data_IF_854357430286
#
_entry.id   IF_854357430286
#
_cell.length_a   1.000
_cell.length_b   1.000
_cell.length_c   1.000
_cell.angle_alpha   90.00
_cell.angle_beta   90.00
_cell.angle_gamma   90.00
#
_symmetry.space_group_name_H-M   'P 1'
#
loop_
_entity.id
_entity.type
_entity.pdbx_description
1 polymer ?
#
# COMPACT_ATOMS: atom_id res chain seq x y z
N UNK A 1 19.87 5.42 -12.86
CA UNK A 1 18.65 5.38 -13.68
C UNK A 1 18.99 6.07 -15.12
N UNK A 2 18.67 5.11 -16.45
CA UNK A 2 19.18 5.50 -17.64
C UNK A 2 17.54 5.72 -18.58
N UNK A 3 17.40 7.12 -19.06
CA UNK A 3 16.10 7.24 -19.53
C UNK A 3 16.50 7.45 -21.11
N UNK A 4 15.93 6.81 -21.98
CA UNK A 4 16.09 6.51 -23.65
C UNK A 4 14.40 7.42 -24.22
N UNK A 5 14.45 8.37 -24.65
CA UNK A 5 13.48 8.92 -25.29
C UNK A 5 14.02 8.46 -27.17
N UNK A 6 12.84 7.60 -28.24
CA UNK A 6 13.17 7.79 -29.15
C UNK A 6 11.49 7.24 -29.62
N UNK A 7 11.34 7.28 -31.01
CA UNK A 7 10.54 6.63 -31.76
C UNK A 7 8.67 6.71 -30.93
N UNK A 8 8.77 7.82 -29.97
CA UNK A 8 7.49 7.62 -29.45
C UNK A 8 7.66 6.61 -28.37
N UNK A 9 8.77 6.54 -27.65
CA UNK A 9 8.77 5.52 -26.55
C UNK A 9 9.72 6.33 -25.73
N UNK A 10 9.22 6.26 -24.03
CA UNK A 10 10.20 6.34 -23.25
C UNK A 10 10.52 5.80 -22.61
N UNK A 11 11.98 4.80 -22.59
CA UNK A 11 12.82 3.50 -21.90
C UNK A 11 13.21 4.46 -20.46
N UNK A 12 12.80 3.31 -19.47
CA UNK A 12 13.64 4.17 -18.53
C UNK A 12 14.32 2.46 -17.75
N UNK A 13 15.50 2.53 -17.86
CA UNK A 13 16.46 1.49 -17.14
C UNK A 13 16.78 1.54 -16.21
N UNK A 14 16.78 0.91 -15.25
CA UNK A 14 17.25 0.92 -14.03
C UNK A 14 18.19 -0.26 -13.32
N UNK A 15 19.42 -0.53 -12.63
CA UNK A 15 20.36 -0.96 -11.98
C UNK A 15 19.39 -2.10 -11.61
N UNK A 16 20.07 -3.19 -12.24
CA UNK A 16 19.41 -4.62 -11.58
C UNK A 16 19.87 -5.13 -10.46
N UNK A 17 19.12 -5.24 -9.60
CA UNK A 17 19.54 -5.84 -7.95
C UNK A 17 19.45 -7.09 -8.10
N UNK A 18 20.20 -7.46 -7.82
CA UNK A 18 20.40 -9.32 -7.29
C UNK A 18 19.93 -9.52 -6.02
N UNK A 19 18.45 -9.70 -6.03
CA UNK A 19 17.17 -10.15 -4.46
C UNK A 19 16.01 -10.93 -4.93
N UNK A 20 16.32 -11.65 -3.82
CA UNK A 20 14.32 -12.32 -3.65
C UNK A 20 13.13 -11.03 -3.87
N UNK A 21 12.29 -11.77 -3.90
CA UNK A 21 10.95 -11.04 -3.40
C UNK A 21 10.53 -11.28 -1.84
N UNK A 22 9.78 -10.65 -1.38
CA UNK A 22 9.81 -10.49 0.09
C UNK A 22 8.49 -11.69 0.22
N UNK A 23 8.80 -12.15 1.21
CA UNK A 23 7.70 -13.03 1.84
C UNK A 23 6.52 -12.51 2.98
N UNK A 24 5.57 -12.45 3.05
CA UNK A 24 4.20 -11.18 3.63
C UNK A 24 3.56 -12.82 4.46
N UNK A 25 3.97 -14.16 4.65
CA UNK A 25 3.69 -15.29 5.64
C UNK A 25 3.69 -15.17 6.89
N UNK A 26 2.70 -14.86 7.49
CA UNK A 26 2.58 -15.40 9.25
C UNK A 26 4.41 -15.69 9.76
N UNK A 27 5.21 -14.70 10.43
CA UNK A 27 6.28 -15.19 11.16
C UNK A 27 7.34 -15.00 9.87
N UNK A 28 7.18 -14.87 8.59
CA UNK A 28 8.06 -14.29 7.65
C UNK A 28 9.50 -13.68 8.16
N UNK A 29 10.77 -13.64 7.97
CA UNK A 29 12.09 -12.83 8.43
C UNK A 29 11.80 -11.33 7.93
N UNK A 30 11.11 -11.59 6.96
CA UNK A 30 11.09 -10.38 5.75
C UNK A 30 10.57 -8.85 6.52
N UNK A 31 9.56 -9.25 7.32
CA UNK A 31 8.69 -8.57 7.89
C UNK A 31 9.16 -6.93 8.48
N UNK A 32 9.77 -7.72 9.50
CA UNK A 32 10.82 -6.26 10.01
C UNK A 32 11.08 -5.81 9.44
N UNK A 33 12.05 -6.60 8.13
CA UNK A 33 12.88 -5.60 6.93
C UNK A 33 11.92 -4.52 6.36
N UNK A 34 11.20 -5.28 6.07
CA UNK A 34 9.85 -4.38 5.16
C UNK A 34 9.18 -2.77 6.18
N UNK A 35 9.11 -3.27 7.30
CA UNK A 35 8.66 -2.17 7.86
C UNK A 35 9.95 -1.43 8.63
N UNK A 36 10.76 -1.75 8.57
CA UNK A 36 12.18 -0.67 8.31
C UNK A 36 11.97 0.41 7.41
N UNK A 37 12.14 -0.03 6.20
CA UNK A 37 11.80 0.20 5.03
C UNK A 37 10.93 1.30 4.78
N UNK A 38 9.78 1.08 5.24
CA UNK A 38 8.46 1.83 5.80
C UNK A 38 8.56 3.04 6.35
N UNK A 39 9.26 2.77 7.97
CA UNK A 39 9.50 3.83 8.53
C UNK A 39 10.16 4.95 7.75
N UNK A 40 11.14 4.23 7.19
CA UNK A 40 12.10 5.72 6.19
C UNK A 40 11.38 6.28 5.00
N UNK A 41 10.86 5.27 4.76
CA UNK A 41 9.74 6.31 3.71
C UNK A 41 8.93 7.35 4.36
N UNK A 42 8.34 6.69 5.14
CA UNK A 42 7.56 7.74 6.06
C UNK A 42 8.29 9.30 6.44
N UNK A 43 9.42 8.91 6.39
CA UNK A 43 10.26 10.28 7.18
C UNK A 43 11.23 11.29 6.41
N UNK A 44 11.08 10.41 4.64
CA UNK A 44 10.79 11.51 3.23
C UNK A 44 9.62 12.33 3.05
N UNK A 45 10.52 13.85 3.26
CA UNK A 45 9.25 14.70 2.89
C UNK A 45 8.53 14.56 1.30
N UNK A 46 7.76 14.74 0.99
CA UNK A 46 7.10 14.59 -0.34
C UNK A 46 7.47 15.71 -1.45
N UNK A 47 8.53 14.83 -2.44
CA UNK A 47 9.02 16.54 -3.22
C UNK A 47 8.27 17.02 -3.86
N UNK A 48 9.04 18.16 -4.15
CA UNK A 48 7.64 19.58 -4.96
C UNK A 48 8.17 19.08 -6.40
N UNK A 49 7.14 17.77 -6.66
CA UNK A 49 6.70 17.30 -8.44
C UNK A 49 5.21 17.28 -8.30
N UNK A 50 4.81 16.81 -9.24
CA UNK A 50 3.18 16.85 -9.38
C UNK A 50 3.32 15.20 -9.24
N UNK A 51 2.47 14.40 -8.24
CA UNK A 51 2.54 13.28 -8.21
C UNK A 51 0.95 13.81 -7.53
N UNK A 52 0.12 11.95 -7.78
CA UNK A 52 -1.63 12.25 -7.57
C UNK A 52 -1.68 12.54 -6.14
N UNK A 53 -3.07 13.25 -5.81
CA UNK A 53 -3.59 12.61 -4.22
C UNK A 53 -4.52 11.64 -4.31
N UNK A 54 -4.07 10.75 -2.84
CA UNK A 54 -4.75 9.81 -2.48
C UNK A 54 -6.28 10.61 -2.22
N UNK A 55 -6.89 11.35 -2.11
CA UNK A 55 -8.08 11.94 -2.38
C UNK A 55 -8.46 11.86 -3.50
N UNK A 56 -8.04 12.26 -4.77
CA UNK A 56 -8.43 11.55 -6.07
C UNK A 56 -8.49 10.40 -6.41
N UNK A 57 -7.38 9.75 -5.75
CA UNK A 57 -7.76 8.14 -6.19
C UNK A 57 -8.81 7.11 -5.80
N UNK A 58 -8.89 7.55 -4.45
CA UNK A 58 -9.92 6.72 -3.19
C UNK A 58 -11.24 7.42 -3.44
N UNK A 59 -11.63 8.62 -3.88
CA UNK A 59 -12.69 9.26 -3.80
C UNK A 59 -13.94 8.49 -4.57
N UNK A 60 -14.16 7.88 -5.68
CA UNK A 60 -14.70 7.06 -6.11
C UNK A 60 -15.15 5.67 -5.84
N UNK A 61 -14.45 5.57 -4.33
CA UNK A 61 -14.56 4.39 -3.26
C UNK A 61 -15.72 4.40 -2.30
N UNK A 62 -15.30 5.73 -1.53
CA UNK A 62 -15.62 6.15 -0.17
C UNK A 62 -17.56 6.65 -1.24
N UNK A 63 -18.58 5.89 -0.11
CA UNK A 63 -19.82 6.05 0.20
C UNK A 63 -20.37 7.30 -0.08
N UNK A 64 -19.37 8.19 0.87
CA UNK A 64 -19.65 9.71 0.79
C UNK A 64 -18.19 10.37 0.39
N UNK A 65 -18.29 10.53 -1.14
CA UNK A 65 -17.29 11.53 -1.87
C UNK A 65 -16.76 12.59 -0.42
N UNK A 66 -17.33 13.44 -0.04
CA UNK A 66 -16.21 14.43 0.57
C UNK A 66 -15.26 13.56 1.95
N UNK A 67 -16.07 12.34 2.36
CA UNK A 67 -14.90 11.52 2.94
C UNK A 67 -13.58 11.38 2.54
N UNK A 68 -13.22 11.60 1.06
CA UNK A 68 -11.55 11.45 0.77
C UNK A 68 -11.05 12.49 1.19
N UNK A 69 -11.21 13.71 2.18
CA UNK A 69 -10.81 14.55 2.47
C UNK A 69 -9.72 13.81 3.75
N UNK A 70 -10.30 13.14 4.53
CA UNK A 70 -9.70 12.47 5.42
C UNK A 70 -8.27 11.60 4.94
N UNK A 71 -7.98 11.94 3.74
CA UNK A 71 -6.81 11.38 3.42
C UNK A 71 -5.50 12.35 2.93
N UNK A 72 -5.99 13.72 3.36
CA UNK A 72 -5.45 14.72 2.99
C UNK A 72 -3.86 14.97 3.75
N UNK A 73 -2.76 15.06 2.98
CA UNK A 73 -1.47 15.24 3.79
C UNK A 73 -0.04 15.52 2.86
N UNK A 74 1.41 15.08 3.22
CA UNK A 74 1.96 15.48 2.84
C UNK A 74 2.76 14.17 2.72
N UNK A 75 2.65 13.36 3.16
CA UNK A 75 3.72 12.13 2.99
C UNK A 75 3.91 11.97 1.61
N UNK A 76 4.97 11.03 1.35
CA UNK A 76 5.62 10.78 0.19
C UNK A 76 4.65 9.13 0.47
N UNK A 77 4.03 8.45 -0.70
CA UNK A 77 3.55 7.10 -0.14
C UNK A 77 4.44 6.23 -1.86
N UNK A 78 4.37 4.67 -1.58
CA UNK A 78 4.48 3.84 -2.75
C UNK A 78 2.83 3.57 -3.47
N UNK A 79 1.92 3.28 -2.50
CA UNK A 79 0.67 2.58 -2.79
C UNK A 79 0.32 1.46 -2.73
N UNK A 80 1.37 0.78 -3.72
CA UNK A 80 1.50 -0.59 -4.19
C UNK A 80 2.27 -1.70 -3.44
N UNK A 81 1.98 -2.31 -2.46
CA UNK A 81 2.90 -3.32 -1.41
C UNK A 81 2.41 -4.78 -1.78
N UNK A 82 2.31 -4.86 -3.44
CA UNK A 82 2.56 -6.25 -4.22
C UNK A 82 4.31 -6.30 -3.52
N UNK A 83 3.99 -7.61 -3.14
CA UNK A 83 5.15 -8.81 -2.63
C UNK A 83 6.46 -8.62 -3.68
N UNK A 84 5.98 -8.72 -5.28
CA UNK A 84 6.83 -8.47 -6.24
C UNK A 84 7.86 -7.30 -6.47
N UNK A 85 6.88 -6.23 -5.83
CA UNK A 85 7.69 -4.76 -5.71
C UNK A 85 8.51 -4.65 -4.80
N UNK A 86 8.52 -5.53 -3.47
CA UNK A 86 9.49 -5.83 -2.61
C UNK A 86 10.44 -6.40 -2.79
N UNK A 87 12.01 -6.09 -3.06
CA UNK A 87 13.28 -6.91 -2.96
C UNK A 87 13.64 -6.99 -1.93
N UNK A 88 14.15 -8.34 -1.33
CA UNK A 88 15.23 -8.52 -0.83
C UNK A 88 16.50 -8.65 -0.71
N UNK A 89 17.39 -8.01 -0.48
CA UNK A 89 18.83 -7.54 -0.61
C UNK A 89 19.46 -7.55 0.62
N UNK A 90 20.98 -7.86 0.90
CA UNK A 90 21.71 -7.86 1.89
C UNK A 90 21.10 -7.28 3.38
N UNK A 91 19.69 -8.27 3.82
CA UNK A 91 19.16 -7.90 4.83
C UNK A 91 18.48 -6.64 4.84
N UNK A 92 17.86 -6.17 3.75
CA UNK A 92 17.10 -4.64 3.62
C UNK A 92 15.66 -4.83 2.30
N UNK A 93 14.65 -4.55 2.74
CA UNK A 93 13.70 -4.19 1.64
C UNK A 93 13.89 -3.34 0.89
N UNK A 94 13.83 -3.10 -0.26
CA UNK A 94 13.63 -2.37 -1.57
C UNK A 94 12.76 -2.11 -2.26
N UNK A 95 11.77 -1.00 -1.84
CA UNK A 95 10.76 -0.81 -2.70
C UNK A 95 10.79 -0.30 -4.27
N UNK A 96 10.80 -0.87 -5.44
CA UNK A 96 10.69 -0.95 -6.67
C UNK A 96 9.09 -0.31 -7.59
N UNK A 97 9.14 0.09 -8.35
CA UNK A 97 8.08 -0.15 -9.02
C UNK A 97 6.85 1.64 -8.63
N UNK A 98 7.89 2.88 -8.91
CA UNK A 98 7.03 3.77 -8.50
C UNK A 98 6.25 4.58 -9.50
N UNK A 99 5.58 3.81 -9.89
CA UNK A 99 4.64 3.96 -11.02
C UNK A 99 3.76 4.67 -10.80
N UNK A 100 3.54 4.29 -9.31
CA UNK A 100 2.08 5.01 -8.45
C UNK A 100 2.14 6.17 -7.38
N UNK A 101 3.46 6.81 -7.35
CA UNK A 101 3.69 7.96 -6.25
C UNK A 101 2.50 8.99 -5.98
N UNK A 102 2.16 8.51 -4.38
CA UNK A 102 0.93 9.06 -4.05
C UNK A 102 1.70 10.16 -2.66
N UNK A 103 0.30 11.34 -2.85
CA UNK A 103 0.45 12.18 -1.86
C UNK A 103 -0.50 12.21 -0.58
N UNK A 104 -0.39 12.02 0.44
CA UNK A 104 -1.32 11.23 1.54
C UNK A 104 -1.13 11.69 3.27
N UNK A 105 -2.18 11.66 3.91
CA UNK A 105 -1.77 11.60 5.02
C UNK A 105 -0.56 10.22 5.96
N UNK A 106 0.05 9.53 5.03
CA UNK A 106 1.07 8.86 5.90
C UNK A 106 0.39 7.10 5.82
N UNK A 107 -0.60 7.26 5.99
CA UNK A 107 -1.22 6.13 6.94
C UNK A 107 -1.56 4.89 6.04
N UNK A 108 -2.12 5.71 4.76
CA UNK A 108 -2.42 4.43 3.54
C UNK A 108 -1.27 3.50 3.36
N UNK A 109 -0.53 3.71 3.29
CA UNK A 109 0.74 2.69 2.59
C UNK A 109 0.70 1.26 3.89
N UNK A 110 0.71 1.60 5.20
CA UNK A 110 0.11 1.03 6.11
C UNK A 110 -1.03 0.11 5.82
N UNK A 111 -1.65 1.00 5.46
CA UNK A 111 -3.55 0.27 5.23
C UNK A 111 -3.39 -0.76 3.91
N UNK A 112 -2.63 -0.08 2.83
CA UNK A 112 -2.27 -1.46 1.40
C UNK A 112 -1.30 -2.27 1.90
N UNK A 113 -0.42 -2.46 2.75
CA UNK A 113 0.56 -3.34 3.07
C UNK A 113 -0.54 -4.40 4.28
N UNK A 114 -1.82 -4.05 4.97
CA UNK A 114 -2.52 -4.88 5.70
C UNK A 114 -3.11 -6.06 4.60
N UNK A 115 -3.56 -5.25 3.83
CA UNK A 115 -4.31 -6.59 2.89
C UNK A 115 -3.16 -7.23 2.17
N UNK A 116 -2.40 -6.79 1.48
CA UNK A 116 -1.34 -7.92 1.47
C UNK A 116 -0.54 -8.72 2.92
N UNK A 117 -0.82 -8.56 3.87
CA UNK A 117 -0.33 -9.36 4.70
C UNK A 117 -1.97 -10.55 4.78
N UNK A 118 -3.41 -10.00 4.43
CA UNK A 118 -4.40 -10.37 4.95
C UNK A 118 -4.70 -11.70 3.55
N UNK A 119 -4.11 -11.25 2.40
CA UNK A 119 -4.17 -12.14 1.06
C UNK A 119 -3.00 -13.16 1.27
N UNK A 120 -1.70 -12.83 2.00
CA UNK A 120 -0.97 -13.54 2.46
C UNK A 120 -0.69 -14.51 3.74
N UNK A 121 -2.59 -14.88 4.23
CA UNK A 121 -2.36 -15.45 5.58
C UNK A 121 -2.63 -15.19 6.61
N UNK A 122 -2.35 -13.74 7.10
CA UNK A 122 -2.96 -13.21 8.51
C UNK A 122 -4.49 -13.16 8.75
N UNK A 123 -4.73 -13.01 9.51
CA UNK A 123 -5.74 -12.14 10.10
C UNK A 123 -5.48 -10.82 9.78
N UNK A 124 -7.03 -10.25 10.11
CA UNK A 124 -6.80 -8.30 10.11
C UNK A 124 -6.24 -8.16 11.88
N UNK A 125 -6.37 -8.61 12.40
CA UNK A 125 -5.46 -8.15 14.01
C UNK A 125 -4.46 -8.54 13.77
N UNK A 126 -3.83 -9.80 13.29
CA UNK A 126 -2.38 -9.98 13.29
C UNK A 126 -1.13 -8.86 12.08
N UNK A 127 -2.38 -8.65 10.75
CA UNK A 127 -1.87 -7.83 10.12
C UNK A 127 -1.29 -5.67 10.16
N UNK A 128 -2.70 -5.90 11.45
CA UNK A 128 -3.05 -4.69 11.94
C UNK A 128 -1.34 -4.22 13.04
N UNK A 129 -1.12 -5.70 13.77
CA UNK A 129 -0.19 -5.64 14.51
C UNK A 129 1.04 -5.65 14.16
N UNK A 130 1.35 -6.37 12.79
CA UNK A 130 2.30 -6.13 11.99
C UNK A 130 2.95 -4.25 11.60
N UNK A 131 1.98 -3.61 11.30
CA UNK A 131 2.39 -2.23 11.26
C UNK A 131 2.10 -1.53 12.29
N UNK A 132 1.89 -2.08 13.49
CA UNK A 132 1.55 -1.05 14.57
C UNK A 132 2.96 -0.48 15.29
N UNK A 133 3.53 -0.79 14.55
CA UNK A 133 5.45 0.23 14.93
C UNK A 133 5.86 1.35 14.23
N UNK A 134 4.70 2.01 12.80
CA UNK A 134 5.12 2.82 11.82
C UNK A 134 4.21 3.85 12.46
N UNK A 135 5.30 4.88 12.60
CA UNK A 135 4.61 5.65 13.59
C UNK A 135 3.13 6.91 12.19
N UNK A 136 2.96 6.81 11.28
CA UNK A 136 2.34 7.52 10.64
C UNK A 136 0.57 6.31 11.19
N UNK A 137 0.77 5.50 11.37
CA UNK A 137 -0.13 4.17 11.60
C UNK A 137 -0.96 4.64 12.71
N UNK A 138 0.01 4.70 13.54
CA UNK A 138 -0.71 4.95 15.20
C UNK A 138 -1.14 6.07 15.37
N UNK A 139 -1.06 7.16 14.57
CA UNK A 139 -1.99 8.40 14.59
C UNK A 139 -3.26 8.62 13.94
N UNK A 140 -3.47 7.48 13.09
CA UNK A 140 -4.94 7.47 12.10
C UNK A 140 -5.94 7.39 13.25
N UNK A 141 -6.73 8.00 12.93
CA UNK A 141 -8.48 7.91 13.90
C UNK A 141 -9.29 7.11 12.86
N UNK A 142 -9.64 5.81 14.30
CA UNK A 142 -10.27 4.77 14.20
C UNK A 142 -11.01 4.66 12.85
N UNK A 143 -11.98 6.00 13.07
CA UNK A 143 -13.15 6.08 12.36
C UNK A 143 -12.85 6.13 10.73
N UNK A 144 -11.60 7.19 10.69
CA UNK A 144 -11.07 7.43 9.76
C UNK A 144 -10.46 5.82 8.52
N UNK A 145 -9.93 5.37 9.69
CA UNK A 145 -9.36 3.89 8.75
C UNK A 145 -10.66 2.98 8.97
N UNK A 146 -11.68 2.58 9.58
CA UNK A 146 -12.73 2.26 8.92
C UNK A 146 -13.29 2.62 7.65
N UNK A 147 -13.57 3.67 7.35
CA UNK A 147 -14.37 4.34 5.88
C UNK A 147 -13.16 4.55 5.17
N UNK A 148 -11.63 4.19 5.47
CA UNK A 148 -10.81 4.20 4.41
C UNK A 148 -10.62 2.30 4.31
N UNK A 149 -11.20 1.33 5.12
CA UNK A 149 -11.06 -0.09 4.97
C UNK A 149 -12.44 -0.56 4.08
N UNK A 150 -13.72 0.03 4.32
CA UNK A 150 -14.81 -0.20 3.28
C UNK A 150 -15.17 0.48 1.98
N UNK A 151 -13.96 1.49 2.11
CA UNK A 151 -13.45 1.82 0.77
C UNK A 151 -12.41 0.80 -0.39
N UNK A 152 -11.37 0.71 0.34
CA UNK A 152 -10.61 -0.82 0.20
C UNK A 152 -11.18 -1.59 -0.65
N UNK A 153 -12.34 -2.02 0.37
CA UNK A 153 -13.55 -3.22 0.00
C UNK A 153 -13.99 -3.17 -0.83
N UNK A 154 -14.74 -1.84 -1.50
CA UNK A 154 -15.49 -1.66 -2.56
C UNK A 154 -14.68 -1.57 -3.75
N UNK A 155 -13.03 -0.95 -4.04
CA UNK A 155 -12.09 -0.79 -4.84
C UNK A 155 -11.87 -2.30 -5.04
N UNK A 156 -11.13 -2.96 -4.23
CA UNK A 156 -11.43 -4.73 -4.78
C UNK A 156 -12.33 -5.53 -5.23
N UNK A 157 -13.94 -4.84 -4.94
CA UNK A 157 -15.06 -5.93 -5.79
C UNK A 157 -14.57 -5.29 -7.02
N UNK A 158 -14.06 -4.42 -7.37
CA UNK A 158 -14.55 -3.06 -8.62
C UNK A 158 -13.33 -4.22 -9.67
N UNK A 159 -11.85 -4.38 -9.08
CA UNK A 159 -10.79 -4.64 -9.65
C UNK A 159 -11.49 -5.91 -9.74
N UNK A 160 -11.88 -7.18 -8.93
CA UNK A 160 -11.44 -8.74 -8.49
C UNK A 160 -13.10 -8.88 -9.82
N UNK A 161 -14.17 -7.48 -9.61
CA UNK A 161 -15.49 -7.41 -11.17
C UNK A 161 -14.59 -7.46 -12.78
N UNK A 162 -13.64 -6.80 -12.79
CA UNK A 162 -12.83 -7.02 -14.19
C UNK A 162 -12.06 -7.96 -14.04
N UNK A 163 -11.00 -8.85 -13.11
CA UNK A 163 -9.90 -9.63 -13.26
C UNK A 163 -10.06 -10.96 -12.23
N UNK A 164 -10.64 -11.78 -13.29
CA UNK A 164 -11.01 -12.90 -11.91
C UNK A 164 -9.50 -13.98 -11.47
N UNK A 165 -9.12 -13.13 -11.77
CA UNK A 165 -7.58 -14.03 -11.01
C UNK A 165 -7.79 -14.43 -9.69
N UNK A 166 -6.72 -15.26 -9.68
CA UNK A 166 -6.43 -16.26 -7.81
C UNK A 166 -6.43 -14.96 -7.07
N UNK A 167 -5.57 -14.26 -7.27
CA UNK A 167 -4.74 -13.23 -6.67
C UNK A 167 -5.80 -11.97 -6.43
N UNK A 168 -6.63 -11.46 -7.33
CA UNK A 168 -7.57 -10.13 -6.93
C UNK A 168 -8.77 -10.99 -6.17
N UNK A 169 -8.96 -12.34 -6.27
CA UNK A 169 -10.01 -12.90 -5.30
C UNK A 169 -9.62 -12.43 -4.08
N UNK A 170 -8.37 -13.12 -3.83
CA UNK A 170 -7.76 -12.78 -2.52
C UNK A 170 -7.98 -12.08 -1.69
N UNK A 171 -7.03 -10.47 -2.74
CA UNK A 171 -7.37 -9.53 -1.94
C UNK A 171 -8.67 -8.79 -1.85
N UNK A 172 -9.89 -9.15 -2.96
CA UNK A 172 -11.29 -8.67 -2.60
C UNK A 172 -11.55 -9.18 -0.97
N UNK A 173 -11.27 -10.47 -0.84
CA UNK A 173 -11.68 -11.16 0.33
C UNK A 173 -11.02 -10.89 1.33
N UNK A 174 -9.70 -10.30 1.58
CA UNK A 174 -8.96 -9.22 2.15
C UNK A 174 -9.24 -8.64 2.95
N UNK A 175 -9.71 -7.17 1.82
CA UNK A 175 -10.71 -6.14 1.84
C UNK A 175 -11.95 -6.03 2.24
N UNK A 176 -12.81 -6.93 2.65
CA UNK A 176 -13.92 -7.08 2.50
C UNK A 176 -13.76 -7.79 4.38
N UNK A 177 -13.11 -8.45 4.56
CA UNK A 177 -13.22 -9.26 5.86
C UNK A 177 -11.94 -7.89 6.71
N UNK A 178 -11.08 -7.34 6.34
CA UNK A 178 -10.66 -6.10 7.36
C UNK A 178 -11.45 -5.00 7.15
N UNK A 179 -12.47 -4.98 6.56
CA UNK A 179 -13.85 -3.96 6.69
C UNK A 179 -14.82 -4.17 7.39
N UNK A 180 -14.96 -5.61 7.60
CA UNK A 180 -15.39 -6.07 8.73
C UNK A 180 -15.19 -5.94 9.56
N UNK A 181 -13.77 -5.99 10.15
CA UNK A 181 -13.28 -6.06 11.17
C UNK A 181 -13.15 -4.82 11.84
N UNK A 182 -12.59 -3.93 11.08
CA UNK A 182 -13.05 -2.25 11.71
C UNK A 182 -14.27 -1.63 12.00
N UNK A 183 -15.23 -2.34 10.95
CA UNK A 183 -16.78 -2.25 11.59
C UNK A 183 -16.93 -2.49 12.37
N UNK A 184 -16.77 -3.15 13.45
CA UNK A 184 -17.00 -4.01 14.58
C UNK A 184 -16.25 -2.92 16.09
N UNK A 185 -15.39 -2.55 15.59
CA UNK A 185 -14.42 -1.66 16.71
C UNK A 185 -15.00 -0.22 16.46
#
# INVERSE_FOLDING_TARGET
MLRLVGNGWDLLVFEAVDGRHASYTPGSHDLPLLIETMKKLGSIPAPDIPIKLAEQRWKPYFTEPQHAHLLAGDALLHTDYAPDNVIIIDGRAVLIDWAWPTRDAGWVDPACLILRLMAAGHSAAQAEEVVSPLPAWSVAPPDVLAAFAAASANLWTEIAGHDQSSWTKAMELAALEWAAYRAAR
#
